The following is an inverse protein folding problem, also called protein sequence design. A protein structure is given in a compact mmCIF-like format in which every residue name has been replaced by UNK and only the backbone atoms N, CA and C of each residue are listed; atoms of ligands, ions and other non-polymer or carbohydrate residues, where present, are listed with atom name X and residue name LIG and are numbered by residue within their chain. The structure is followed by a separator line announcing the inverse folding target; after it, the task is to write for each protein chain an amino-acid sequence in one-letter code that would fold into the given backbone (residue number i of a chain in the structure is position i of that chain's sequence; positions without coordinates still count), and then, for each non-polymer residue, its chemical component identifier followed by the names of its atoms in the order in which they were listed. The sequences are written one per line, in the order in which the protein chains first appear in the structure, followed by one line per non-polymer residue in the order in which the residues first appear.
data_IF_198938108450
#
_entry.id   IF_198938108450
#
_cell.length_a   1.000
_cell.length_b   1.000
_cell.length_c   1.000
_cell.angle_alpha   90.00
_cell.angle_beta   90.00
_cell.angle_gamma   90.00
#
_symmetry.space_group_name_H-M   'P 1'
#
loop_
_entity.id
_entity.type
_entity.pdbx_description
1 polymer ?
#
# COMPACT_ATOMS: atom_id res chain seq x y z
N UNK A 1 -3.96 7.40 22.09
CA UNK A 1 -2.57 7.50 22.20
C UNK A 1 -1.57 6.32 20.74
N UNK A 2 -2.75 5.03 20.75
CA UNK A 2 -2.23 4.24 19.92
C UNK A 2 -2.45 4.83 18.78
N UNK A 3 -2.96 5.16 17.89
CA UNK A 3 -3.39 5.63 16.56
C UNK A 3 -2.01 6.49 15.96
N UNK A 4 -1.57 7.51 16.99
CA UNK A 4 -0.46 8.14 16.87
C UNK A 4 0.80 7.57 16.56
N UNK A 5 0.78 6.31 17.77
CA UNK A 5 2.05 5.80 17.90
C UNK A 5 2.30 4.99 16.16
N UNK A 6 1.11 4.29 16.03
CA UNK A 6 0.86 3.50 14.77
C UNK A 6 1.57 4.36 13.44
N UNK A 7 0.66 5.60 13.45
CA UNK A 7 1.12 6.76 12.42
C UNK A 7 2.82 6.89 12.34
N UNK A 8 2.96 7.48 13.33
CA UNK A 8 4.67 7.52 13.89
C UNK A 8 5.45 6.09 13.20
N UNK A 9 5.13 4.54 13.34
CA UNK A 9 6.17 3.83 13.17
C UNK A 9 5.32 3.12 11.80
N UNK A 10 4.44 3.44 11.33
CA UNK A 10 4.03 2.68 9.90
C UNK A 10 4.29 4.04 8.89
N UNK A 11 3.53 5.03 8.92
CA UNK A 11 4.13 6.30 7.88
C UNK A 11 5.52 7.09 8.27
N UNK A 12 6.04 7.76 9.45
CA UNK A 12 7.10 8.77 9.52
C UNK A 12 8.08 7.70 9.59
N UNK A 13 8.76 6.77 9.90
CA UNK A 13 9.73 6.21 10.20
C UNK A 13 10.50 5.54 8.94
N UNK A 14 9.31 5.16 7.88
CA UNK A 14 9.53 4.85 6.62
C UNK A 14 9.46 5.44 5.49
N UNK A 15 8.91 6.87 5.32
CA UNK A 15 9.04 7.56 4.24
C UNK A 15 9.79 9.07 5.23
N UNK A 16 9.72 8.78 6.36
CA UNK A 16 10.01 10.19 6.96
C UNK A 16 9.26 11.41 6.54
N UNK A 17 9.70 13.16 7.49
CA UNK A 17 8.44 13.47 7.32
C UNK A 17 8.29 14.53 5.98
N UNK A 18 7.19 14.65 5.32
CA UNK A 18 6.70 15.22 4.08
C UNK A 18 6.74 16.82 4.28
N UNK A 19 6.93 17.15 3.11
CA UNK A 19 7.26 18.91 3.10
C UNK A 19 5.94 19.59 2.86
N UNK A 20 4.73 19.01 2.31
CA UNK A 20 3.74 18.96 1.93
C UNK A 20 2.46 17.57 1.58
N UNK A 21 1.57 17.47 2.66
CA UNK A 21 0.60 16.48 2.31
C UNK A 21 -0.82 17.17 1.64
N UNK A 22 -1.37 16.15 0.94
CA UNK A 22 -2.59 16.91 0.31
C UNK A 22 -3.66 15.60 0.83
N UNK A 23 -4.27 16.28 1.33
CA UNK A 23 -5.80 15.49 2.16
C UNK A 23 -6.76 16.04 1.36
N UNK A 24 -8.06 15.14 1.70
CA UNK A 24 -8.76 16.05 1.53
C UNK A 24 -9.30 16.29 2.50
N UNK A 25 -10.98 16.79 2.68
CA UNK A 25 -11.45 17.74 3.30
C UNK A 25 -12.35 17.23 4.82
N UNK A 26 -11.73 16.13 4.75
CA UNK A 26 -12.16 15.20 6.02
C UNK A 26 -12.07 15.82 7.14
N UNK A 27 -13.04 16.40 7.91
CA UNK A 27 -13.15 16.53 9.68
C UNK A 27 -11.56 16.14 10.27
N UNK A 28 -11.09 14.91 10.38
CA UNK A 28 -10.38 14.37 11.17
C UNK A 28 -8.77 14.97 10.77
N UNK A 29 -8.93 15.75 9.26
CA UNK A 29 -7.69 16.14 8.53
C UNK A 29 -8.19 17.67 8.42
N UNK A 30 -8.75 18.14 8.82
CA UNK A 30 -9.20 19.74 9.13
C UNK A 30 -9.42 20.23 10.78
N UNK A 31 -9.38 19.03 11.28
CA UNK A 31 -9.30 19.36 12.53
C UNK A 31 -8.07 20.12 13.46
N UNK A 32 -8.36 21.12 14.05
CA UNK A 32 -7.46 21.84 15.11
C UNK A 32 -6.33 21.55 15.01
N UNK A 33 -6.43 20.34 15.69
CA UNK A 33 -5.30 19.29 16.53
C UNK A 33 -4.53 18.82 15.34
N UNK A 34 -4.98 18.30 14.19
CA UNK A 34 -3.97 17.46 12.87
C UNK A 34 -3.30 18.50 12.32
N UNK A 35 -4.25 20.11 12.50
CA UNK A 35 -3.33 20.86 11.31
C UNK A 35 -1.87 21.65 12.35
N UNK A 36 -2.18 22.04 13.72
CA UNK A 36 -1.59 21.96 14.54
C UNK A 36 -0.35 21.59 14.40
N UNK A 37 -0.67 19.62 14.86
CA UNK A 37 0.49 18.85 14.96
C UNK A 37 1.56 19.22 13.19
N UNK A 38 0.87 19.01 12.55
CA UNK A 38 1.49 19.18 11.02
C UNK A 38 2.52 20.53 10.58
N UNK A 39 1.83 21.61 11.66
CA UNK A 39 2.57 23.18 11.97
C UNK A 39 3.77 22.78 12.75
N UNK A 40 3.70 22.42 13.52
CA UNK A 40 4.98 22.05 14.47
C UNK A 40 6.33 20.98 13.79
N UNK A 41 5.67 20.18 12.94
CA UNK A 41 6.12 19.22 12.28
C UNK A 41 7.07 19.92 11.00
N UNK A 42 6.64 20.86 10.74
CA UNK A 42 7.15 21.63 9.16
C UNK A 42 6.17 21.49 8.27
N UNK A 43 5.63 20.47 8.36
CA UNK A 43 4.61 19.77 6.94
C UNK A 43 3.72 21.15 6.65
N UNK A 44 3.24 21.19 5.28
CA UNK A 44 2.26 22.67 4.89
C UNK A 44 1.44 20.86 4.69
N UNK A 45 0.38 21.22 5.20
CA UNK A 45 -1.23 20.63 4.94
C UNK A 45 -1.82 22.01 3.87
N UNK A 46 -2.11 20.89 2.61
CA UNK A 46 -2.91 21.34 1.37
C UNK A 46 -4.08 20.55 1.43
N UNK A 47 -5.52 21.03 1.09
CA UNK A 47 -6.72 20.31 1.25
C UNK A 47 -7.30 20.49 -0.33
N UNK A 48 -7.24 19.28 -0.99
CA UNK A 48 -7.81 19.27 -2.34
C UNK A 48 -9.65 19.94 -1.65
N UNK A 49 -10.17 20.38 -3.64
CA UNK A 49 -11.15 20.40 -3.74
C UNK A 49 -12.26 19.54 -4.28
N UNK A 50 -13.33 19.88 -4.26
CA UNK A 50 -14.31 18.53 -4.62
C UNK A 50 -14.35 18.62 -5.96
N UNK A 51 -13.65 19.44 -6.64
CA UNK A 51 -13.57 19.15 -8.07
C UNK A 51 -12.11 19.44 -8.94
N UNK A 52 -11.30 18.91 -8.07
CA UNK A 52 -9.89 18.50 -8.41
C UNK A 52 -9.86 16.96 -8.49
N UNK A 53 -10.66 16.59 -9.47
CA UNK A 53 -9.92 14.36 -9.56
C UNK A 53 -8.67 14.53 -9.56
N UNK A 54 -8.02 15.03 -10.25
CA UNK A 54 -6.36 15.03 -10.46
C UNK A 54 -5.45 14.66 -9.53
N UNK A 55 -5.46 15.66 -8.47
CA UNK A 55 -4.71 16.03 -7.06
C UNK A 55 -4.99 14.81 -6.01
N UNK A 56 -6.03 13.91 -5.83
CA UNK A 56 -6.89 12.82 -5.52
C UNK A 56 -7.18 11.66 -5.83
N UNK A 57 -6.90 12.04 -6.84
CA UNK A 57 -6.71 10.62 -8.06
C UNK A 57 -6.10 9.57 -7.94
N UNK A 58 -4.65 10.20 -7.99
CA UNK A 58 -4.20 9.03 -7.52
C UNK A 58 -3.82 8.28 -6.19
N UNK A 59 -4.11 8.84 -5.32
CA UNK A 59 -4.70 8.15 -3.99
C UNK A 59 -5.84 7.28 -3.82
N UNK A 60 -6.46 7.99 -4.81
CA UNK A 60 -7.82 7.12 -4.45
C UNK A 60 -8.05 6.32 -5.62
N UNK A 61 -7.21 5.91 -6.68
CA UNK A 61 -7.46 4.60 -7.69
C UNK A 61 -6.53 3.74 -6.54
N UNK A 62 -5.41 4.15 -6.33
CA UNK A 62 -3.97 3.02 -4.96
C UNK A 62 -5.46 2.60 -4.13
N UNK A 63 -6.18 3.55 -3.33
CA UNK A 63 -6.99 3.14 -2.19
C UNK A 63 -8.04 1.80 -3.30
N UNK A 64 -8.32 2.08 -4.14
CA UNK A 64 -9.70 1.42 -4.49
C UNK A 64 -8.90 0.09 -5.32
N UNK A 65 -7.84 0.23 -5.54
CA UNK A 65 -7.11 -1.06 -6.03
C UNK A 65 -6.84 -1.87 -4.70
N UNK A 66 -6.32 -1.67 -3.52
CA UNK A 66 -5.72 -2.50 -2.16
C UNK A 66 -7.31 -2.67 -1.78
N UNK A 67 -8.04 -1.78 -1.57
CA UNK A 67 -9.68 -2.86 -1.75
C UNK A 67 -10.28 -3.83 -2.39
N UNK A 68 -10.33 -3.55 -3.58
CA UNK A 68 -10.13 -4.83 -4.70
C UNK A 68 -9.57 -6.19 -4.02
N UNK A 69 -8.45 -6.02 -3.89
CA UNK A 69 -7.57 -6.50 -3.76
C UNK A 69 -7.97 -7.70 -1.93
N UNK A 70 -7.99 -6.69 -0.71
CA UNK A 70 -8.75 -7.47 0.18
C UNK A 70 -10.19 -7.84 -0.24
N UNK A 71 -11.12 -7.40 -0.83
CA UNK A 71 -12.30 -7.99 -1.26
C UNK A 71 -11.36 -9.09 -1.61
N UNK A 72 -11.31 -9.88 -2.86
CA UNK A 72 -10.71 -10.86 -3.38
C UNK A 72 -10.07 -11.63 -2.39
N UNK A 73 -9.06 -11.58 -1.36
CA UNK A 73 -8.42 -12.20 -0.74
C UNK A 73 -9.04 -12.97 0.48
N UNK A 74 -10.70 -12.15 0.95
CA UNK A 74 -11.47 -12.05 1.79
C UNK A 74 -12.47 -13.69 0.96
N UNK A 75 -12.48 -13.10 -0.05
CA UNK A 75 -13.81 -14.02 -1.07
C UNK A 75 -13.07 -15.51 -1.46
N UNK A 76 -11.53 -15.59 -1.25
CA UNK A 76 -11.35 -16.66 -1.89
C UNK A 76 -10.18 -17.22 -1.90
N UNK A 77 -9.54 -17.02 -0.56
CA UNK A 77 -8.54 -17.44 0.04
C UNK A 77 -8.52 -17.89 1.23
N UNK A 78 -9.42 -17.41 2.24
CA UNK A 78 -9.06 -18.03 3.54
C UNK A 78 -10.68 -18.27 4.04
N UNK A 79 -11.37 -19.63 4.13
CA UNK A 79 -12.12 -20.45 5.06
C UNK A 79 -11.20 -20.53 6.37
N UNK A 80 -11.31 -19.42 7.20
CA UNK A 80 -10.93 -19.76 8.19
C UNK A 80 -12.52 -20.06 9.22
N UNK A 81 -12.32 -21.71 9.22
CA UNK A 81 -13.43 -21.94 9.92
C UNK A 81 -12.79 -21.77 11.59
N UNK A 82 -13.19 -20.99 11.78
CA UNK A 82 -12.96 -20.63 13.66
C UNK A 82 -14.64 -21.17 14.32
N UNK A 83 -14.08 -21.68 15.58
CA UNK A 83 -15.51 -21.94 16.03
C UNK A 83 -16.39 -21.67 16.11
N UNK A 84 -16.29 -20.11 16.18
CA UNK A 84 -17.45 -18.60 16.26
C UNK A 84 -17.63 -18.19 14.90
N UNK A 85 -17.35 -18.73 14.39
CA UNK A 85 -17.51 -17.93 12.46
C UNK A 85 -16.24 -17.36 12.10
N UNK A 86 -16.72 -17.20 10.43
CA UNK A 86 -15.85 -16.68 9.46
C UNK A 86 -15.87 -14.90 10.14
N UNK A 87 -14.10 -15.14 10.86
CA UNK A 87 -13.28 -14.45 11.16
C UNK A 87 -12.44 -13.76 10.11
N UNK A 88 -12.83 -12.68 8.70
CA UNK A 88 -11.41 -12.33 8.09
C UNK A 88 -10.52 -11.46 9.21
N UNK A 89 -9.14 -12.08 9.03
CA UNK A 89 -8.14 -11.15 10.17
C UNK A 89 -7.39 -10.47 8.01
N UNK A 90 -8.25 -9.50 8.02
CA UNK A 90 -7.66 -8.63 7.06
C UNK A 90 -6.04 -7.70 7.29
N UNK A 91 -6.21 -7.32 8.79
CA UNK A 91 -4.87 -6.85 9.36
C UNK A 91 -3.75 -7.68 8.64
N UNK A 92 -3.34 -9.12 8.74
CA UNK A 92 -2.48 -9.77 8.89
C UNK A 92 -2.08 -9.43 7.66
N UNK A 93 -2.82 -9.37 6.60
CA UNK A 93 -2.93 -9.49 4.78
C UNK A 93 -1.94 -8.09 4.78
N UNK A 94 -2.72 -6.77 5.41
CA UNK A 94 -1.77 -5.81 4.80
C UNK A 94 -0.27 -5.89 4.44
N UNK A 95 0.62 -6.63 5.16
CA UNK A 95 1.68 -6.15 4.69
C UNK A 95 2.56 -7.03 3.52
N UNK A 96 1.82 -7.82 3.23
CA UNK A 96 1.79 -8.64 1.77
C UNK A 96 1.22 -7.92 0.72
N UNK A 97 0.00 -7.47 0.86
CA UNK A 97 -0.18 -6.60 -0.27
C UNK A 97 0.49 -5.33 -0.36
N UNK A 98 0.61 -4.33 0.86
CA UNK A 98 1.87 -3.11 0.91
C UNK A 98 3.02 -3.85 -0.55
N UNK A 99 3.46 -4.91 -0.13
CA UNK A 99 4.73 -5.71 -0.45
C UNK A 99 4.49 -5.58 -1.71
N UNK A 100 3.05 -6.62 -2.77
CA UNK A 100 2.71 -6.50 -3.13
C UNK A 100 2.36 -5.19 -4.60
N UNK A 101 2.12 -4.38 -4.25
CA UNK A 101 1.72 -3.02 -4.43
C UNK A 101 3.22 -2.36 -5.05
N UNK A 102 4.19 -2.13 -4.10
CA UNK A 102 5.33 -2.10 -4.22
C UNK A 102 6.84 -2.42 -5.57
N UNK A 103 5.93 -3.69 -5.67
CA UNK A 103 6.83 -4.74 -6.82
C UNK A 103 5.77 -4.65 -7.69
N UNK A 104 4.78 -4.34 -7.67
CA UNK A 104 3.91 -4.66 -9.26
C UNK A 104 4.26 -3.36 -10.08
N UNK A 105 4.68 -3.95 -11.14
CA UNK A 105 5.01 -2.96 -12.49
C UNK A 105 3.77 -1.88 -12.95
N UNK A 106 4.37 -0.62 -12.82
CA UNK A 106 2.95 0.08 -13.28
C UNK A 106 2.82 0.50 -15.09
N UNK A 107 1.87 0.12 -15.03
CA UNK A 107 1.55 0.35 -16.48
C UNK A 107 2.22 1.33 -17.38
N UNK A 108 1.99 3.28 -16.50
CA UNK A 108 2.20 4.19 -16.79
C UNK A 108 4.13 4.18 -17.20
N UNK A 109 5.04 3.71 -16.24
CA UNK A 109 5.90 3.61 -15.89
C UNK A 109 6.90 2.63 -16.45
N UNK A 110 6.55 1.69 -16.54
CA UNK A 110 7.17 0.58 -16.98
C UNK A 110 8.26 0.26 -15.29
N UNK A 111 7.99 0.71 -14.22
CA UNK A 111 8.36 0.02 -13.29
C UNK A 111 7.71 -0.22 -12.24
N UNK A 112 8.54 -0.43 -11.22
CA UNK A 112 8.11 -0.86 -9.73
C UNK A 112 7.92 0.58 -8.89
N UNK A 113 7.57 1.16 -7.85
CA UNK A 113 6.88 1.73 -7.50
C UNK A 113 8.41 2.02 -5.77
N UNK A 114 9.06 0.80 -5.57
CA UNK A 114 9.95 0.70 -4.95
C UNK A 114 11.07 0.57 -5.59
N UNK A 115 11.40 0.70 -6.84
CA UNK A 115 12.38 1.26 -7.67
C UNK A 115 12.80 2.54 -8.09
N UNK A 116 11.11 3.38 -8.28
CA UNK A 116 11.45 4.58 -8.29
C UNK A 116 11.69 5.70 -7.21
N UNK A 117 10.82 4.85 -5.73
CA UNK A 117 11.24 5.50 -4.20
C UNK A 117 12.55 5.57 -4.12
N UNK A 118 12.72 3.80 -3.92
CA UNK A 118 14.16 3.89 -2.79
C UNK A 118 15.07 3.50 -3.86
N UNK A 119 14.95 3.31 -5.57
CA UNK A 119 15.86 2.49 -6.27
C UNK A 119 16.56 1.54 -6.24
N UNK A 120 15.60 0.65 -5.50
CA UNK A 120 15.66 -0.75 -5.39
C UNK A 120 14.29 -1.67 -5.23
N UNK A 121 14.62 -3.18 -5.38
CA UNK A 121 13.65 -3.54 -5.12
C UNK A 121 13.64 -5.20 -4.02
N UNK A 122 12.81 -4.80 -3.58
CA UNK A 122 13.13 -5.94 -2.70
C UNK A 122 12.45 -7.35 -3.21
N UNK A 123 13.60 -8.22 -2.45
CA UNK A 123 13.59 -9.99 -3.36
C UNK A 123 12.34 -10.35 -2.90
N UNK A 124 11.41 -10.98 -3.46
CA UNK A 124 10.48 -11.81 -3.26
C UNK A 124 10.23 -13.20 -2.78
N UNK A 125 9.55 -14.01 -2.08
CA UNK A 125 9.52 -15.36 -1.64
C UNK A 125 9.62 -16.30 -3.12
N UNK A 126 8.81 -15.63 -3.86
CA UNK A 126 9.05 -15.86 -5.40
C UNK A 126 9.78 -16.20 -6.22
N UNK A 127 10.60 -15.59 -6.17
CA UNK A 127 12.48 -14.88 -6.70
C UNK A 127 13.28 -15.94 -5.78
N UNK A 128 13.01 -16.45 -4.84
CA UNK A 128 14.12 -17.48 -3.84
C UNK A 128 13.40 -18.59 -4.22
N UNK A 129 11.55 -19.05 -5.13
CA UNK A 129 11.34 -20.40 -5.05
C UNK A 129 11.76 -20.96 -6.56
N UNK A 130 11.97 -19.82 -7.13
CA UNK A 130 12.35 -19.73 -8.95
C UNK A 130 13.67 -20.15 -8.96
N UNK A 131 14.54 -20.05 -8.14
CA UNK A 131 15.82 -20.24 -8.14
C UNK A 131 15.93 -21.80 -7.94
N UNK A 132 15.24 -22.21 -6.80
CA UNK A 132 15.16 -23.56 -7.27
C UNK A 132 14.68 -24.98 -8.05
N UNK A 133 13.55 -24.28 -8.83
CA UNK A 133 13.09 -24.58 -9.85
C UNK A 133 14.44 -24.25 -11.12
N UNK A 134 15.19 -25.63 -11.30
CA UNK A 134 15.18 -25.53 -12.33
C UNK A 134 14.61 -25.03 -13.68
N UNK A 135 15.50 -24.62 -14.50
CA UNK A 135 14.50 -24.22 -15.86
C UNK A 135 14.30 -25.30 -17.16
N UNK A 136 13.47 -25.58 -17.15
CA UNK A 136 12.85 -27.05 -17.92
C UNK A 136 13.12 -26.37 -19.14
N UNK A 137 14.09 -26.60 -19.68
CA UNK A 137 14.51 -26.00 -21.48
C UNK A 137 13.22 -26.41 -22.43
N UNK A 138 12.75 -25.47 -23.04
CA UNK A 138 11.64 -25.03 -23.79
C UNK A 138 11.37 -26.15 -25.10
N UNK A 139 12.31 -27.57 -24.79
CA UNK A 139 12.25 -28.15 -25.98
C UNK A 139 11.28 -29.66 -25.93
N UNK A 140 10.99 -29.36 -24.43
CA UNK A 140 10.11 -30.84 -24.26
C UNK A 140 8.21 -30.39 -24.75
N UNK A 141 8.29 -29.34 -25.54
CA UNK A 141 7.11 -29.83 -26.32
C UNK A 141 6.39 -29.73 -27.75
N UNK A 142 7.63 -31.16 -27.91
CA UNK A 142 7.71 -31.26 -28.66
C UNK A 142 7.78 -32.87 -28.93
N UNK A 143 6.98 -33.98 -28.73
CA UNK A 143 6.40 -35.40 -28.65
C UNK A 143 5.22 -35.40 -28.94
#
# INVERSE_FOLDING_TARGET
MDTAILIWKRAISHTGLFKNIISDRDPKFTSALWTNLHKLLGTKLSFSTAYHPQTDGLAKRMIQTLEYMIKRFCAYVLEFKDSDGFTHDWCTLIPALELACKTSIHASTHKTPSMLEKGWNPKLPVDTLKKDLVDIHTTSSSF
#
